data_IF_785637733615
#
_entry.id   IF_785637733615
#
_cell.length_a   1.000
_cell.length_b   1.000
_cell.length_c   1.000
_cell.angle_alpha   90.00
_cell.angle_beta   90.00
_cell.angle_gamma   90.00
#
_symmetry.space_group_name_H-M   'P 1'
#
loop_
_entity.id
_entity.type
_entity.pdbx_description
1 polymer ?
#
# COMPACT_ATOMS: atom_id res chain seq x y z
N UNK A 1 65.78 43.13 53.02
CA UNK A 1 66.62 41.96 52.67
C UNK A 1 65.77 40.98 53.23
N UNK A 2 65.21 40.08 51.95
CA UNK A 2 64.93 38.34 52.16
C UNK A 2 64.57 37.94 53.18
N UNK A 3 62.91 37.53 53.54
CA UNK A 3 62.29 36.47 53.03
C UNK A 3 61.16 35.85 53.00
N UNK A 4 60.41 35.55 52.11
CA UNK A 4 59.64 34.28 52.07
C UNK A 4 58.49 33.62 52.68
N UNK A 5 57.38 33.56 52.91
CA UNK A 5 57.14 32.73 52.75
C UNK A 5 55.29 32.18 51.78
N UNK A 6 55.30 30.85 51.36
CA UNK A 6 54.24 30.94 50.31
C UNK A 6 53.54 30.47 51.06
N UNK A 7 51.92 30.03 50.89
CA UNK A 7 51.29 29.11 51.33
C UNK A 7 49.65 29.31 50.28
N UNK A 8 49.19 28.31 49.42
CA UNK A 8 48.10 27.30 48.98
C UNK A 8 47.19 28.50 48.18
N UNK A 9 46.52 28.03 47.40
CA UNK A 9 45.98 26.57 46.64
C UNK A 9 45.78 26.39 45.37
N UNK A 10 46.28 24.99 45.21
CA UNK A 10 45.55 24.36 44.30
C UNK A 10 44.58 24.02 43.91
N UNK A 11 43.97 24.45 42.45
CA UNK A 11 43.77 24.43 41.85
C UNK A 11 43.63 23.12 40.57
N UNK A 12 43.50 22.18 41.43
CA UNK A 12 43.30 20.69 40.45
C UNK A 12 42.32 21.12 39.71
N UNK A 13 42.34 21.14 38.25
CA UNK A 13 41.54 20.63 37.37
C UNK A 13 41.29 19.92 36.82
N UNK A 14 40.69 19.02 37.69
CA UNK A 14 40.43 18.01 37.21
C UNK A 14 39.33 17.82 36.06
N UNK A 15 40.23 18.51 34.90
CA UNK A 15 39.21 17.83 33.28
C UNK A 15 39.15 16.34 32.99
N UNK A 16 38.20 16.26 33.47
CA UNK A 16 37.16 14.99 33.12
C UNK A 16 37.03 15.04 31.42
N UNK A 17 38.16 14.59 31.00
CA UNK A 17 38.13 14.19 29.66
C UNK A 17 36.69 12.80 29.59
N UNK A 18 36.01 12.68 29.84
CA UNK A 18 35.16 11.68 29.77
C UNK A 18 34.73 11.33 28.21
N UNK A 19 35.56 10.43 27.88
CA UNK A 19 35.55 10.27 26.11
C UNK A 19 33.70 9.85 26.16
N UNK A 20 33.43 11.01 25.27
CA UNK A 20 31.98 10.73 24.60
C UNK A 20 32.31 9.65 24.03
N UNK A 21 32.00 8.45 23.79
CA UNK A 21 32.16 7.02 23.54
C UNK A 21 30.92 7.86 22.44
N UNK A 22 30.44 8.19 21.36
CA UNK A 22 29.65 8.20 20.35
C UNK A 22 29.29 6.89 20.15
N UNK A 23 28.24 6.06 20.91
CA UNK A 23 27.68 4.78 20.21
C UNK A 23 27.03 5.46 18.94
N UNK A 24 27.92 5.37 17.94
CA UNK A 24 27.35 5.15 16.63
C UNK A 24 26.15 3.84 16.68
N UNK A 25 25.03 4.39 16.57
CA UNK A 25 23.95 3.15 16.50
C UNK A 25 24.67 2.11 15.23
N UNK A 26 25.28 1.66 14.83
CA UNK A 26 25.21 0.64 13.62
C UNK A 26 24.06 0.00 13.26
N UNK A 27 23.25 0.64 12.55
CA UNK A 27 22.12 -0.32 11.99
C UNK A 27 22.68 -1.32 11.25
N UNK A 28 22.56 -2.78 11.31
CA UNK A 28 23.10 -3.63 10.99
C UNK A 28 22.00 -4.39 10.07
N UNK A 29 21.05 -3.73 9.57
CA UNK A 29 20.02 -4.69 8.62
C UNK A 29 19.84 -3.76 7.46
N UNK A 30 20.72 -3.64 6.58
CA UNK A 30 20.56 -3.53 5.42
C UNK A 30 19.99 -3.50 4.47
N UNK A 31 19.43 -4.74 4.66
CA UNK A 31 17.98 -5.47 4.08
C UNK A 31 16.62 -4.23 3.80
N UNK A 32 16.74 -4.69 1.91
CA UNK A 32 15.09 -3.53 1.45
C UNK A 32 14.21 -4.69 1.85
N UNK A 33 13.30 -3.90 2.57
CA UNK A 33 11.51 -4.16 2.41
C UNK A 33 10.28 -3.79 1.05
N UNK A 34 9.89 -5.17 1.18
CA UNK A 34 8.91 -5.00 0.06
C UNK A 34 7.69 -5.33 0.09
N UNK A 35 6.71 -4.38 0.19
CA UNK A 35 5.03 -5.30 0.49
C UNK A 35 4.29 -4.82 -0.26
N UNK A 36 3.46 -6.00 -1.11
CA UNK A 36 2.16 -6.15 -1.76
C UNK A 36 1.00 -6.48 -0.49
N UNK A 37 -0.18 -5.73 -0.41
CA UNK A 37 -1.50 -6.51 -0.18
C UNK A 37 -1.15 -5.91 1.69
N UNK A 38 -1.64 -6.84 2.68
CA UNK A 38 -1.26 -6.89 3.74
C UNK A 38 -1.62 -7.59 4.76
N UNK A 39 -0.69 -8.06 5.38
CA UNK A 39 -0.97 -9.52 7.00
C UNK A 39 -1.61 -9.27 7.41
N UNK A 40 -2.44 -10.55 8.32
CA UNK A 40 -2.75 -10.80 9.50
C UNK A 40 -2.07 -11.97 9.90
N UNK A 41 -2.52 -11.65 11.38
CA UNK A 41 -2.24 -12.62 12.44
C UNK A 41 -2.92 -14.19 11.90
N UNK A 42 -3.66 -13.90 11.33
CA UNK A 42 -4.88 -15.24 11.39
C UNK A 42 -4.28 -16.01 9.19
N UNK A 43 -3.70 -15.13 9.00
CA UNK A 43 -3.29 -15.84 7.30
C UNK A 43 -2.14 -17.55 7.78
N UNK A 44 -2.45 -17.76 6.85
CA UNK A 44 -1.75 -19.16 6.67
C UNK A 44 -0.29 -18.80 5.95
N UNK A 45 0.64 -19.18 6.13
CA UNK A 45 1.68 -19.49 5.49
C UNK A 45 1.88 -20.20 4.06
N UNK A 46 1.45 -19.70 3.28
CA UNK A 46 1.24 -20.10 1.68
C UNK A 46 2.44 -20.79 0.96
N UNK A 47 3.65 -19.67 0.99
CA UNK A 47 5.20 -20.03 0.57
C UNK A 47 6.55 -19.16 1.58
N UNK A 48 7.25 -19.71 2.51
CA UNK A 48 8.45 -19.02 3.35
C UNK A 48 9.51 -19.91 2.46
N UNK A 49 10.55 -18.67 1.69
CA UNK A 49 11.67 -19.16 0.85
C UNK A 49 12.69 -18.21 0.65
N UNK A 50 14.15 -18.26 1.54
CA UNK A 50 15.13 -17.61 0.39
C UNK A 50 15.90 -18.48 -0.67
N UNK A 51 16.21 -17.58 -1.34
CA UNK A 51 16.70 -17.91 -2.27
C UNK A 51 18.01 -16.56 -2.95
N UNK A 52 19.45 -17.44 -2.90
CA UNK A 52 20.56 -16.96 -3.09
C UNK A 52 20.79 -17.24 -4.17
N UNK A 53 21.13 -15.32 -4.61
CA UNK A 53 21.15 -15.08 -6.06
C UNK A 53 22.88 -15.11 -6.17
N UNK A 54 24.00 -16.11 -5.34
CA UNK A 54 25.02 -15.44 -5.67
C UNK A 54 25.13 -17.46 -6.35
N UNK A 55 24.67 -18.21 -5.72
CA UNK A 55 25.00 -19.69 -6.35
C UNK A 55 23.58 -20.07 -7.07
N UNK A 56 22.93 -20.93 -7.25
CA UNK A 56 21.84 -21.22 -8.31
C UNK A 56 20.15 -20.98 -7.16
N UNK A 57 20.08 -19.98 -7.55
CA UNK A 57 18.57 -19.34 -6.45
C UNK A 57 17.38 -20.19 -6.70
N UNK A 58 17.46 -21.03 -8.15
CA UNK A 58 16.25 -21.61 -8.62
C UNK A 58 16.26 -23.54 -8.72
N UNK A 59 17.40 -23.50 -7.79
CA UNK A 59 18.01 -25.15 -7.38
C UNK A 59 16.50 -26.20 -6.82
N UNK A 60 15.76 -25.10 -5.95
CA UNK A 60 14.73 -25.59 -5.47
C UNK A 60 13.33 -26.01 -6.19
N UNK A 61 13.12 -27.37 -6.38
CA UNK A 61 12.01 -28.17 -7.20
C UNK A 61 11.02 -27.96 -7.06
N UNK A 62 10.73 -27.07 -5.46
CA UNK A 62 9.08 -27.18 -5.88
C UNK A 62 8.51 -25.71 -6.26
N UNK A 63 9.62 -25.11 -6.33
CA UNK A 63 8.62 -23.67 -6.99
C UNK A 63 9.56 -23.36 -8.20
N UNK A 64 9.01 -23.02 -9.32
CA UNK A 64 9.33 -22.76 -10.66
C UNK A 64 10.24 -20.99 -10.51
N UNK A 65 11.32 -20.67 -10.39
CA UNK A 65 12.25 -19.37 -10.78
C UNK A 65 12.94 -19.39 -11.79
N UNK A 66 13.84 -18.01 -12.07
CA UNK A 66 14.54 -17.93 -13.17
C UNK A 66 15.00 -16.22 -12.43
N UNK A 67 16.63 -16.23 -13.00
CA UNK A 67 17.07 -15.36 -11.88
C UNK A 67 17.98 -14.14 -13.17
N UNK A 68 18.14 -13.12 -13.14
CA UNK A 68 19.19 -12.38 -14.24
C UNK A 68 19.57 -11.17 -13.03
N UNK A 69 20.41 -10.55 -13.86
CA UNK A 69 21.15 -9.48 -13.34
C UNK A 69 19.89 -8.07 -13.06
N UNK A 70 18.88 -8.05 -13.40
CA UNK A 70 18.07 -7.01 -13.61
C UNK A 70 16.39 -7.82 -13.02
N UNK A 71 16.09 -9.28 -12.78
CA UNK A 71 14.78 -9.51 -12.14
C UNK A 71 15.13 -10.92 -11.73
N UNK A 72 14.65 -11.27 -10.73
CA UNK A 72 14.09 -12.57 -9.84
C UNK A 72 12.75 -12.69 -10.11
N UNK A 73 11.93 -14.03 -11.18
CA UNK A 73 10.93 -14.25 -11.20
C UNK A 73 10.67 -15.18 -10.85
N UNK A 74 9.33 -15.55 -9.68
CA UNK A 74 9.19 -16.36 -9.13
C UNK A 74 7.55 -16.72 -9.90
N UNK A 75 7.28 -18.32 -10.54
CA UNK A 75 6.54 -18.29 -10.14
C UNK A 75 5.41 -19.20 -9.54
N UNK A 76 4.53 -18.61 -8.15
CA UNK A 76 3.86 -19.64 -7.11
C UNK A 76 2.71 -19.40 -7.30
N UNK A 77 2.17 -20.89 -6.99
CA UNK A 77 0.95 -21.42 -7.17
C UNK A 77 0.51 -21.98 -6.04
N UNK A 78 -0.50 -22.11 -5.46
CA UNK A 78 -1.08 -22.10 -4.34
C UNK A 78 -1.71 -23.54 -4.28
N UNK A 79 -1.45 -24.94 -4.03
CA UNK A 79 -2.14 -26.00 -4.55
C UNK A 79 -3.47 -26.19 -3.99
N UNK A 80 -3.50 -25.53 -2.97
CA UNK A 80 -4.87 -25.90 -2.23
C UNK A 80 -6.08 -24.36 -2.72
N UNK A 81 -5.43 -23.81 -3.97
CA UNK A 81 -5.83 -23.00 -4.61
C UNK A 81 -6.38 -21.36 -3.27
N UNK A 82 -5.84 -21.19 -2.42
CA UNK A 82 -6.14 -20.07 -1.19
C UNK A 82 -5.70 -19.03 -1.61
N UNK A 83 -6.22 -17.64 -1.19
CA UNK A 83 -6.17 -16.45 -1.83
C UNK A 83 -4.73 -15.66 -1.18
N UNK A 84 -4.27 -15.46 -1.63
CA UNK A 84 -2.88 -14.34 -1.49
C UNK A 84 -3.23 -12.91 -1.02
N UNK A 85 -3.05 -12.44 0.29
CA UNK A 85 -3.33 -12.10 1.43
C UNK A 85 -2.11 -10.91 1.17
N UNK A 86 -1.20 -11.27 1.25
CA UNK A 86 0.53 -10.27 1.38
C UNK A 86 1.45 -11.35 0.64
N UNK A 87 2.48 -10.62 -0.02
CA UNK A 87 3.58 -10.87 -0.45
C UNK A 87 4.72 -9.66 0.06
N UNK A 88 5.26 -10.44 0.78
CA UNK A 88 6.76 -9.83 1.15
C UNK A 88 7.85 -10.25 0.84
N UNK A 89 8.74 -9.27 0.51
CA UNK A 89 10.41 -9.66 0.04
C UNK A 89 11.37 -9.15 0.72
N UNK A 90 11.67 -9.54 1.08
CA UNK A 90 13.39 -9.05 1.73
C UNK A 90 14.59 -9.35 1.20
N UNK A 91 15.47 -8.42 0.96
CA UNK A 91 16.56 -8.53 0.15
C UNK A 91 17.89 -7.47 0.59
N UNK A 92 19.03 -8.14 0.66
CA UNK A 92 20.52 -7.58 0.69
C UNK A 92 21.31 -7.25 -0.49
N UNK A 93 21.28 -5.96 -1.06
CA UNK A 93 21.93 -5.32 -1.98
C UNK A 93 23.55 -5.47 -1.50
N UNK A 94 24.15 -6.18 -3.25
CA UNK A 94 25.33 -6.65 -3.15
C UNK A 94 26.44 -5.61 -3.11
N UNK A 95 26.82 -4.89 -1.85
CA UNK A 95 27.60 -3.79 -1.48
C UNK A 95 28.19 -4.04 -0.35
N UNK A 96 29.61 -3.58 -0.21
CA UNK A 96 29.52 -3.43 1.48
C UNK A 96 28.44 -2.96 2.51
N UNK A 97 28.37 -3.06 3.78
CA UNK A 97 27.45 -2.55 4.56
C UNK A 97 28.07 -0.65 4.61
N UNK A 98 26.87 0.06 4.30
CA UNK A 98 26.84 1.53 4.70
C UNK A 98 26.56 1.79 5.81
N UNK A 99 27.76 2.52 6.24
CA UNK A 99 27.79 2.60 8.05
C UNK A 99 27.07 4.95 7.66
N UNK A 100 26.43 5.05 6.65
CA UNK A 100 26.15 6.30 6.77
C UNK A 100 24.77 6.44 7.63
N UNK A 101 24.41 7.46 8.13
CA UNK A 101 23.09 7.64 8.47
C UNK A 101 21.70 7.73 8.41
N UNK A 102 21.83 8.40 6.39
CA UNK A 102 20.91 8.40 5.79
C UNK A 102 21.45 7.53 4.66
N UNK A 103 20.62 6.07 4.70
CA UNK A 103 20.17 5.19 3.90
C UNK A 103 19.58 5.47 2.43
N UNK A 104 19.68 5.79 1.51
CA UNK A 104 19.44 5.93 -0.24
C UNK A 104 19.02 4.65 -0.03
N UNK A 105 17.25 4.87 0.17
CA UNK A 105 16.57 3.49 -0.50
C UNK A 105 16.43 2.87 -1.71
N UNK A 106 16.73 0.99 -1.92
CA UNK A 106 17.30 0.92 -3.30
C UNK A 106 15.59 1.33 -4.35
N UNK A 107 16.08 1.80 -5.32
CA UNK A 107 14.77 2.15 -6.00
C UNK A 107 14.30 0.36 -6.60
N UNK A 108 14.28 -0.86 -6.71
CA UNK A 108 14.26 -2.02 -6.96
C UNK A 108 12.57 -1.97 -6.31
N UNK A 109 11.94 -3.00 -6.80
CA UNK A 109 10.19 -2.99 -6.71
C UNK A 109 9.93 -4.33 -6.89
N UNK A 110 8.80 -5.09 -6.07
CA UNK A 110 8.14 -6.29 -6.80
C UNK A 110 6.65 -6.15 -7.14
N UNK A 111 6.37 -6.86 -8.05
CA UNK A 111 5.03 -6.65 -8.54
C UNK A 111 4.50 -8.20 -8.76
N UNK A 112 2.93 -8.73 -9.20
CA UNK A 112 2.76 -9.97 -9.88
C UNK A 112 2.72 -9.36 -11.32
N UNK A 113 3.39 -10.23 -12.24
CA UNK A 113 3.04 -9.72 -13.75
C UNK A 113 2.01 -10.47 -14.18
N UNK A 114 1.36 -11.76 -13.39
CA UNK A 114 0.24 -11.88 -13.62
C UNK A 114 -0.41 -13.13 -12.21
N UNK A 115 -1.66 -12.87 -12.09
CA UNK A 115 -1.84 -13.26 -10.37
C UNK A 115 -1.67 -12.02 -9.27
N UNK A 116 -1.92 -12.64 -7.86
CA UNK A 116 -1.58 -11.47 -6.93
C UNK A 116 -2.53 -11.43 -5.97
N UNK A 117 -2.67 -10.23 -5.25
CA UNK A 117 -3.75 -10.53 -4.17
C UNK A 117 -4.82 -10.57 -4.52
N UNK A 118 -6.07 -11.43 -3.55
CA UNK A 118 -6.88 -12.24 -4.03
C UNK A 118 -7.28 -13.41 -5.25
N UNK A 119 -5.98 -13.37 -5.43
CA UNK A 119 -5.59 -14.73 -6.45
C UNK A 119 -5.19 -16.10 -5.66
N UNK A 120 -5.31 -17.05 -6.31
CA UNK A 120 -4.16 -18.47 -5.69
C UNK A 120 -2.88 -18.64 -6.31
N UNK A 121 -2.49 -17.42 -7.14
CA UNK A 121 -1.41 -17.67 -8.00
C UNK A 121 -0.65 -16.16 -7.99
N UNK A 122 0.89 -16.19 -8.00
CA UNK A 122 1.44 -14.78 -8.53
C UNK A 122 2.67 -14.81 -9.45
N UNK A 123 3.07 -14.50 -10.50
CA UNK A 123 4.17 -14.53 -11.40
C UNK A 123 4.84 -13.26 -10.49
N UNK A 124 5.68 -13.80 -9.20
CA UNK A 124 5.87 -12.74 -8.63
C UNK A 124 7.28 -11.74 -9.57
N UNK A 125 7.38 -10.70 -9.26
CA UNK A 125 8.73 -10.12 -10.14
C UNK A 125 9.41 -9.20 -9.32
N UNK A 126 10.92 -9.71 -9.25
CA UNK A 126 11.34 -8.89 -8.13
C UNK A 126 12.55 -8.15 -9.01
N UNK A 127 12.17 -6.79 -9.21
CA UNK A 127 12.91 -5.88 -10.33
C UNK A 127 14.27 -5.26 -10.03
N UNK A 128 15.11 -5.84 -10.33
CA UNK A 128 16.73 -5.62 -9.67
C UNK A 128 17.53 -4.35 -9.86
N UNK A 129 17.34 -2.89 -9.42
CA UNK A 129 17.74 -2.09 -10.12
C UNK A 129 19.22 -1.89 -9.23
N UNK A 130 19.55 -2.84 -8.62
CA UNK A 130 21.03 -2.63 -8.47
C UNK A 130 21.57 -4.32 -7.99
N UNK A 131 22.52 -4.50 -7.80
CA UNK A 131 22.87 -6.07 -7.51
C UNK A 131 22.45 -6.68 -6.42
N UNK A 132 22.00 -7.84 -6.29
CA UNK A 132 21.66 -8.38 -4.67
C UNK A 132 21.90 -10.00 -4.41
N UNK A 133 22.39 -9.98 -3.48
CA UNK A 133 23.15 -11.00 -2.52
C UNK A 133 21.55 -12.51 -2.58
N UNK A 134 20.61 -11.92 -2.38
CA UNK A 134 19.30 -12.41 -2.22
C UNK A 134 17.94 -12.16 -2.17
N UNK A 135 16.91 -13.16 -2.09
CA UNK A 135 15.68 -12.66 -1.84
C UNK A 135 14.93 -13.59 -0.94
N UNK A 136 14.58 -12.75 0.30
CA UNK A 136 13.52 -13.62 1.28
C UNK A 136 12.32 -13.86 0.54
N UNK A 137 11.74 -14.21 0.24
CA UNK A 137 9.65 -13.96 0.05
C UNK A 137 8.93 -15.03 0.68
N UNK A 138 8.04 -14.34 1.48
CA UNK A 138 7.14 -14.85 1.86
C UNK A 138 5.77 -14.14 1.61
N UNK A 139 5.19 -15.16 1.27
CA UNK A 139 3.57 -15.51 0.91
C UNK A 139 2.71 -15.98 1.66
N UNK A 140 1.65 -15.11 2.09
CA UNK A 140 0.71 -15.57 3.44
C UNK A 140 -0.64 -15.44 2.35
N UNK A 141 -1.68 -15.94 3.07
CA UNK A 141 -2.96 -16.17 2.51
C UNK A 141 -4.33 -16.47 3.21
N UNK A 142 -5.24 -16.26 2.93
CA UNK A 142 -6.57 -16.23 3.82
C UNK A 142 -6.91 -17.96 3.74
N UNK A 143 -6.76 -18.33 4.88
CA UNK A 143 -6.89 -20.18 5.29
C UNK A 143 -8.07 -20.48 4.58
N UNK A 144 -7.71 -21.83 4.23
CA UNK A 144 -8.70 -22.50 3.78
C UNK A 144 -9.80 -22.59 3.57
N UNK A 145 -10.25 -23.04 4.72
CA UNK A 145 -11.68 -22.88 5.05
C UNK A 145 -12.49 -21.09 5.34
N UNK A 146 -11.81 -20.73 5.08
CA UNK A 146 -12.14 -19.05 5.20
C UNK A 146 -12.88 -18.73 3.93
N UNK A 147 -13.99 -17.49 3.33
CA UNK A 147 -13.90 -17.26 2.09
C UNK A 147 -12.76 -16.02 1.41
N UNK A 148 -12.62 -16.18 0.28
CA UNK A 148 -11.54 -15.18 -0.17
C UNK A 148 -12.22 -13.81 0.14
N UNK A 149 -11.74 -13.03 1.53
CA UNK A 149 -12.32 -11.66 1.85
C UNK A 149 -11.31 -10.91 2.66
N UNK A 150 -10.77 -9.71 1.83
CA UNK A 150 -9.99 -8.75 2.48
C UNK A 150 -10.60 -7.86 3.18
N UNK A 151 -12.07 -7.52 3.39
CA UNK A 151 -12.47 -6.43 3.90
C UNK A 151 -12.08 -6.01 4.89
N UNK A 152 -12.27 -6.68 5.98
CA UNK A 152 -11.78 -6.30 7.74
C UNK A 152 -10.26 -6.18 7.27
N UNK A 153 -9.62 -6.23 6.55
CA UNK A 153 -8.18 -6.10 6.85
C UNK A 153 -7.78 -4.21 6.55
N UNK A 154 -8.54 -4.07 5.72
CA UNK A 154 -8.76 -2.54 4.90
C UNK A 154 -9.60 -2.07 5.83
N UNK A 155 -10.69 -2.15 6.62
CA UNK A 155 -11.62 -1.46 7.28
C UNK A 155 -11.70 -1.69 8.46
N UNK A 156 -10.77 -2.45 9.41
CA UNK A 156 -10.23 -2.87 10.75
C UNK A 156 -9.78 -1.70 11.24
N UNK A 157 -10.26 -1.38 12.45
CA UNK A 157 -10.07 0.18 13.31
C UNK A 157 -11.58 1.01 13.15
N UNK A 158 -11.68 2.39 13.23
CA UNK A 158 -12.72 3.14 12.93
C UNK A 158 -12.81 3.53 11.13
N UNK A 159 -13.46 2.71 9.96
CA UNK A 159 -13.71 2.86 8.58
C UNK A 159 -14.00 4.47 8.46
N UNK A 160 -14.69 4.92 9.72
CA UNK A 160 -15.00 6.59 9.56
C UNK A 160 -13.93 7.53 9.47
N UNK A 161 -12.98 7.08 10.18
CA UNK A 161 -11.67 8.40 10.58
C UNK A 161 -10.88 7.85 9.73
N UNK A 162 -10.24 6.21 9.41
CA UNK A 162 -9.44 5.99 8.86
C UNK A 162 -9.49 5.27 6.91
N UNK A 163 -8.63 5.78 6.26
CA UNK A 163 -8.57 5.43 5.10
C UNK A 163 -8.08 3.74 4.59
N UNK A 164 -8.57 3.17 3.89
CA UNK A 164 -7.81 2.12 3.94
C UNK A 164 -5.84 1.33 4.12
N UNK A 165 -5.35 2.78 3.92
CA UNK A 165 -3.60 3.01 3.84
C UNK A 165 -3.68 2.84 5.76
N UNK A 166 -4.29 3.06 6.43
CA UNK A 166 -4.73 3.27 7.69
C UNK A 166 -4.54 4.39 8.26
N UNK A 167 -4.50 5.59 7.12
CA UNK A 167 -4.12 7.06 7.38
C UNK A 167 -5.62 7.76 7.78
N UNK A 168 -5.34 8.85 8.52
CA UNK A 168 -6.64 9.15 9.22
C UNK A 168 -7.14 10.52 7.72
N UNK A 169 -8.45 10.16 7.74
CA UNK A 169 -9.04 11.44 6.76
C UNK A 169 -8.88 13.10 7.51
N UNK A 170 -8.35 13.98 6.50
CA UNK A 170 -7.88 14.83 6.95
C UNK A 170 -8.88 16.29 6.38
N UNK A 171 -9.61 16.70 7.25
CA UNK A 171 -10.33 18.13 6.80
C UNK A 171 -10.30 19.48 6.56
N UNK A 172 -10.14 20.17 6.05
CA UNK A 172 -10.28 21.64 6.13
C UNK A 172 -10.95 21.92 7.22
N UNK A 173 -10.49 23.07 8.12
CA UNK A 173 -10.89 24.10 8.95
C UNK A 173 -12.21 24.63 8.20
N UNK A 174 -12.23 25.24 6.97
CA UNK A 174 -13.22 26.48 6.54
C UNK A 174 -14.25 25.47 6.24
N UNK A 175 -14.00 24.56 5.61
CA UNK A 175 -15.01 24.15 5.00
C UNK A 175 -15.45 22.56 5.13
N UNK A 176 -14.94 21.97 6.48
CA UNK A 176 -14.70 20.51 6.43
C UNK A 176 -15.24 19.38 5.36
N UNK A 177 -14.62 19.74 4.13
CA UNK A 177 -13.95 18.73 3.10
C UNK A 177 -12.56 18.52 2.94
N UNK A 178 -13.02 16.83 3.16
CA UNK A 178 -11.30 16.51 3.33
C UNK A 178 -10.29 16.52 2.50
N UNK A 179 -9.15 16.80 2.47
CA UNK A 179 -8.17 17.31 1.66
C UNK A 179 -7.24 16.01 1.17
N UNK A 180 -6.77 16.63 -0.04
CA UNK A 180 -5.93 15.70 -0.44
C UNK A 180 -4.21 15.09 -0.04
N UNK A 181 -4.43 13.42 0.61
CA UNK A 181 -3.47 12.82 1.41
C UNK A 181 -1.96 13.34 1.02
N UNK A 182 -1.47 13.31 1.89
CA UNK A 182 0.30 13.61 1.78
C UNK A 182 1.25 12.15 2.03
N UNK A 183 2.27 11.65 1.58
CA UNK A 183 2.95 11.38 1.77
C UNK A 183 3.20 9.61 1.53
N UNK A 184 2.02 9.95 0.44
CA UNK A 184 1.44 8.44 -0.84
C UNK A 184 1.87 9.18 -2.30
N UNK A 185 2.45 7.69 -2.46
CA UNK A 185 2.77 7.99 -4.26
C UNK A 185 1.10 8.55 -5.00
N UNK A 186 1.63 9.67 -5.62
CA UNK A 186 -0.02 10.36 -6.58
C UNK A 186 0.24 10.36 -7.56
N UNK A 187 -0.92 9.94 -8.73
CA UNK A 187 -0.70 10.69 -10.27
C UNK A 187 -2.09 11.02 -9.97
N UNK A 188 -2.29 12.00 -11.08
CA UNK A 188 -3.57 12.77 -11.65
C UNK A 188 -3.64 12.69 -13.01
N UNK A 189 -4.70 12.19 -13.38
CA UNK A 189 -5.42 11.63 -14.94
C UNK A 189 -6.21 12.83 -15.29
N UNK A 190 -6.31 13.38 -16.35
CA UNK A 190 -7.25 15.24 -16.83
C UNK A 190 -8.15 15.49 -16.21
N UNK A 191 -8.12 16.97 -15.82
CA UNK A 191 -8.52 16.96 -14.75
C UNK A 191 -8.21 17.24 -13.45
N UNK A 192 -9.40 16.67 -12.76
CA UNK A 192 -9.27 16.61 -11.37
C UNK A 192 -9.06 14.84 -10.44
N UNK A 193 -8.96 13.97 -11.35
CA UNK A 193 -8.95 12.70 -10.90
C UNK A 193 -7.30 12.36 -10.08
N UNK A 194 -7.35 12.12 -9.27
CA UNK A 194 -6.51 11.92 -8.63
C UNK A 194 -6.22 10.25 -8.28
N UNK A 195 -5.17 9.57 -8.24
CA UNK A 195 -4.95 8.49 -7.75
C UNK A 195 -3.76 7.80 -6.92
N UNK A 196 -3.82 7.48 -5.87
CA UNK A 196 -2.90 6.95 -4.90
C UNK A 196 -2.28 5.82 -4.68
N UNK A 197 -1.33 5.02 -4.62
CA UNK A 197 -0.64 3.79 -4.47
C UNK A 197 -0.11 3.86 -3.12
N UNK A 198 -0.20 2.60 -2.06
CA UNK A 198 0.94 2.18 -1.51
C UNK A 198 0.45 0.50 -1.36
N UNK A 199 1.96 -0.01 -1.18
CA UNK A 199 2.05 -1.65 -0.91
C UNK A 199 1.05 -2.09 -2.28
N UNK A 200 1.20 -1.47 -3.11
CA UNK A 200 0.34 -2.23 -4.58
C UNK A 200 -1.25 -2.35 -4.21
N UNK A 201 -2.01 -1.70 -3.15
CA UNK A 201 -3.39 -0.93 -3.07
C UNK A 201 -3.25 0.47 -3.98
N UNK A 202 -4.17 0.30 -4.70
CA UNK A 202 -4.63 1.67 -5.83
C UNK A 202 -5.20 2.59 -4.59
N UNK A 203 -6.20 3.41 -5.38
CA UNK A 203 -7.11 4.11 -4.69
C UNK A 203 -7.74 5.32 -5.80
N UNK A 204 -8.67 5.19 -5.67
CA UNK A 204 -9.55 6.59 -6.31
C UNK A 204 -10.59 7.09 -5.74
N UNK A 205 -11.41 8.09 -5.56
CA UNK A 205 -12.29 8.56 -4.93
C UNK A 205 -13.08 9.30 -5.81
N UNK A 206 -14.70 9.22 -5.57
CA UNK A 206 -15.70 9.77 -6.26
C UNK A 206 -16.04 10.56 -5.20
N UNK A 207 -16.20 12.03 -5.68
CA UNK A 207 -16.59 13.12 -4.56
C UNK A 207 -15.86 13.47 -3.81
N UNK A 208 -15.93 14.66 -2.96
CA UNK A 208 -15.53 14.53 -1.57
C UNK A 208 -16.19 14.48 -0.51
N UNK A 209 -15.60 13.65 0.54
CA UNK A 209 -15.88 13.27 1.82
C UNK A 209 -15.98 14.49 2.60
N UNK A 210 -17.14 14.49 3.06
CA UNK A 210 -17.32 15.61 4.27
C UNK A 210 -17.18 15.31 5.73
N UNK A 211 -16.82 15.73 6.51
CA UNK A 211 -16.43 15.57 7.74
C UNK A 211 -18.27 14.72 9.14
N UNK A 212 -19.47 15.24 8.27
CA UNK A 212 -20.52 15.21 8.34
C UNK A 212 -21.18 13.33 7.85
N UNK A 213 -20.05 13.02 6.76
CA UNK A 213 -20.52 11.93 6.29
C UNK A 213 -20.56 10.96 6.98
N UNK A 214 -22.10 9.51 7.07
CA UNK A 214 -21.79 8.36 7.90
C UNK A 214 -20.62 7.02 7.21
N UNK A 215 -19.92 6.64 7.03
CA UNK A 215 -19.16 5.46 6.77
C UNK A 215 -20.75 4.28 7.08
N UNK A 216 -21.07 3.85 6.19
CA UNK A 216 -22.47 2.77 5.68
C UNK A 216 -21.95 1.60 5.55
N UNK A 217 -21.14 1.01 4.55
CA UNK A 217 -21.17 -0.27 4.20
C UNK A 217 -19.60 -0.58 3.31
N UNK A 218 -18.77 -1.84 3.35
CA UNK A 218 -17.88 -1.66 2.34
C UNK A 218 -18.12 -3.02 1.63
N UNK A 219 -18.46 -2.97 0.09
CA UNK A 219 -18.68 -3.98 -0.95
C UNK A 219 -16.74 -4.01 -1.01
N UNK A 220 -17.17 -5.75 -1.43
CA UNK A 220 -15.74 -6.04 -2.04
C UNK A 220 -15.94 -7.04 -2.87
N UNK A 221 -15.46 -7.12 -4.09
CA UNK A 221 -15.53 -8.38 -5.17
C UNK A 221 -13.97 -8.97 -5.71
N UNK A 222 -13.95 -9.91 -5.74
CA UNK A 222 -12.87 -10.83 -6.11
C UNK A 222 -12.91 -11.36 -7.43
N UNK A 223 -12.23 -10.56 -8.73
CA UNK A 223 -12.73 -10.26 -10.10
C UNK A 223 -12.40 -11.89 -10.16
N UNK A 224 -13.13 -12.44 -10.94
CA UNK A 224 -13.15 -13.89 -11.55
C UNK A 224 -12.89 -13.84 -13.01
N UNK A 225 -11.86 -14.52 -13.67
CA UNK A 225 -11.65 -14.39 -14.91
C UNK A 225 -10.93 -13.30 -15.69
N UNK A 226 -10.09 -12.59 -14.65
CA UNK A 226 -9.24 -11.37 -15.32
C UNK A 226 -10.36 -10.57 -16.20
N UNK A 227 -11.58 -10.28 -16.27
CA UNK A 227 -12.71 -9.79 -16.61
C UNK A 227 -12.03 -8.02 -16.38
N UNK A 228 -11.93 -7.24 -17.70
CA UNK A 228 -11.69 -6.14 -18.09
C UNK A 228 -12.97 -5.16 -17.52
N UNK A 229 -14.12 -5.60 -17.43
CA UNK A 229 -14.66 -5.15 -17.08
C UNK A 229 -15.90 -5.85 -16.34
N UNK A 230 -16.34 -4.90 -15.04
CA UNK A 230 -17.51 -5.51 -14.23
C UNK A 230 -17.99 -4.30 -13.67
N UNK A 231 -18.79 -4.43 -13.06
CA UNK A 231 -19.75 -3.79 -11.67
C UNK A 231 -20.20 -3.95 -10.56
N UNK A 232 -19.93 -3.01 -9.63
CA UNK A 232 -20.70 -2.80 -7.80
C UNK A 232 -21.98 -2.44 -8.13
N UNK A 233 -22.71 -2.65 -7.56
CA UNK A 233 -24.03 -2.47 -7.09
C UNK A 233 -24.35 -1.88 -5.96
N UNK A 234 -24.64 -0.61 -5.76
CA UNK A 234 -25.12 -0.11 -4.59
C UNK A 234 -26.82 0.58 -4.27
N UNK A 235 -27.36 0.15 -2.81
CA UNK A 235 -28.56 1.04 -2.84
C UNK A 235 -27.89 2.40 -2.73
N UNK A 236 -29.03 3.06 -2.79
CA UNK A 236 -28.89 4.48 -2.59
C UNK A 236 -30.39 5.39 -2.82
N UNK A 237 -30.87 4.72 -1.32
CA UNK A 237 -32.79 5.70 -0.78
C UNK A 237 -32.22 5.20 0.53
N UNK A 238 -33.02 6.95 0.91
CA UNK A 238 -33.37 7.04 2.33
C UNK A 238 -32.09 7.59 3.22
N UNK A 239 -31.57 6.30 4.04
CA UNK A 239 -30.39 6.53 5.09
C UNK A 239 -29.06 6.45 3.91
N UNK A 240 -29.53 5.44 3.30
CA UNK A 240 -28.30 4.85 2.37
C UNK A 240 -27.78 5.52 1.18
N UNK A 241 -28.16 7.23 0.99
CA UNK A 241 -28.17 7.96 -0.17
C UNK A 241 -26.24 7.90 -0.27
N UNK A 242 -26.27 7.87 -1.08
CA UNK A 242 -24.30 7.23 -1.86
C UNK A 242 -23.81 9.08 -1.44
N UNK A 243 -22.79 9.33 -0.68
CA UNK A 243 -22.82 10.91 -0.89
C UNK A 243 -21.00 10.84 -0.95
N UNK A 244 -20.12 9.67 -1.02
CA UNK A 244 -18.98 9.93 -1.25
C UNK A 244 -18.42 7.96 -1.58
N UNK A 245 -17.83 7.81 -2.24
CA UNK A 245 -17.23 6.87 -2.63
C UNK A 245 -15.62 6.09 -2.50
N UNK A 246 -14.92 6.13 -1.24
CA UNK A 246 -13.56 5.40 -1.61
C UNK A 246 -13.43 4.34 -2.00
N UNK A 247 -12.47 4.11 -3.21
CA UNK A 247 -12.40 3.16 -4.04
C UNK A 247 -11.11 2.55 -4.25
N UNK A 248 -10.82 1.30 -3.91
CA UNK A 248 -9.33 0.42 -3.60
C UNK A 248 -9.10 -0.99 -4.42
N UNK A 249 -8.22 -1.00 -5.08
CA UNK A 249 -8.08 -2.23 -5.79
C UNK A 249 -6.78 -2.42 -6.10
N UNK A 250 -6.53 -3.73 -6.05
CA UNK A 250 -5.28 -4.64 -6.91
C UNK A 250 -5.45 -4.69 -8.50
N UNK A 251 -3.98 -4.35 -9.05
CA UNK A 251 -5.03 -4.81 -10.60
C UNK A 251 -3.17 -5.74 -10.66
N UNK A 252 -3.21 -6.24 -12.06
CA UNK A 252 -1.98 -7.47 -12.95
C UNK A 252 -1.24 -6.46 -13.15
N UNK A 253 -0.04 -6.56 -13.17
CA UNK A 253 1.01 -5.49 -13.39
C UNK A 253 0.94 -4.02 -12.58
N UNK A 254 2.35 -3.84 -12.44
CA UNK A 254 2.52 -2.31 -11.77
C UNK A 254 3.54 -1.62 -12.58
N UNK A 255 3.78 -1.67 -13.72
CA UNK A 255 4.30 -0.26 -14.94
C UNK A 255 4.88 0.24 -13.95
N UNK A 256 6.04 1.41 -14.48
CA UNK A 256 6.23 2.87 -13.50
C UNK A 256 5.46 3.45 -13.28
N UNK A 257 4.22 3.44 -14.56
CA UNK A 257 3.05 4.19 -14.21
C UNK A 257 2.10 2.96 -15.21
N UNK A 258 1.15 2.60 -13.99
CA UNK A 258 0.12 1.68 -14.17
C UNK A 258 -1.20 2.09 -15.46
N UNK A 259 -1.66 1.29 -15.83
CA UNK A 259 -2.75 1.28 -16.64
C UNK A 259 -4.05 1.94 -15.78
N UNK A 260 -4.63 2.91 -15.55
CA UNK A 260 -5.53 2.81 -14.03
C UNK A 260 -6.68 3.05 -15.03
N UNK A 261 -7.43 2.24 -14.39
CA UNK A 261 -9.16 1.80 -14.50
C UNK A 261 -9.86 3.13 -14.66
N UNK A 262 -11.07 3.34 -15.99
CA UNK A 262 -12.04 4.13 -15.94
C UNK A 262 -12.88 3.70 -14.64
N UNK A 263 -13.10 4.17 -13.67
CA UNK A 263 -14.38 4.50 -12.66
C UNK A 263 -15.59 5.21 -12.81
N UNK A 264 -16.55 4.75 -13.27
CA UNK A 264 -17.73 5.86 -13.30
C UNK A 264 -18.87 5.21 -12.99
N UNK A 265 -20.15 5.99 -12.45
CA UNK A 265 -21.37 5.45 -12.72
C UNK A 265 -21.74 5.07 -13.90
N UNK A 266 -22.31 4.08 -13.94
CA UNK A 266 -23.38 3.61 -15.08
C UNK A 266 -24.35 4.25 -15.27
N UNK A 267 -24.63 5.51 -15.99
CA UNK A 267 -25.34 6.61 -16.29
C UNK A 267 -25.36 7.56 -14.78
N UNK A 268 -26.01 8.65 -14.26
CA UNK A 268 -26.40 8.91 -13.33
C UNK A 268 -26.81 8.28 -11.54
N UNK A 269 -25.80 8.87 -11.04
CA UNK A 269 -26.20 8.40 -9.37
C UNK A 269 -26.99 9.17 -8.77
N UNK A 270 -28.25 9.74 -9.09
CA UNK A 270 -28.96 10.96 -8.56
C UNK A 270 -29.80 10.31 -7.37
N UNK A 271 -30.30 11.57 -6.39
CA UNK A 271 -30.81 10.94 -5.48
C UNK A 271 -32.24 10.19 -5.77
N UNK A 272 -32.60 10.02 -7.10
CA UNK A 272 -34.12 9.60 -7.41
C UNK A 272 -33.70 8.00 -7.44
N UNK A 273 -32.71 7.47 -7.79
CA UNK A 273 -32.00 6.49 -8.05
C UNK A 273 -31.68 5.43 -7.15
N UNK A 274 -33.02 4.24 -6.97
CA UNK A 274 -32.82 3.52 -5.71
C UNK A 274 -31.86 2.57 -5.67
N UNK A 275 -31.12 2.23 -6.55
CA UNK A 275 -29.24 1.68 -6.57
C UNK A 275 -28.81 2.75 -7.97
N UNK A 276 -27.29 2.38 -7.52
CA UNK A 276 -26.49 2.96 -8.84
C UNK A 276 -25.23 2.00 -8.75
N UNK A 277 -25.19 1.22 -10.07
CA UNK A 277 -24.23 0.87 -10.27
C UNK A 277 -22.70 1.66 -10.64
N UNK A 278 -21.46 0.54 -10.19
CA UNK A 278 -19.86 1.57 -10.06
C UNK A 278 -19.71 0.52 -11.01
N UNK A 279 -19.29 1.00 -12.26
CA UNK A 279 -18.34 0.53 -13.36
C UNK A 279 -17.09 0.87 -13.32
N UNK A 280 -16.67 -0.59 -12.90
CA UNK A 280 -14.64 -0.67 -13.38
C UNK A 280 -14.65 -1.27 -14.91
N UNK A 281 -13.50 -0.03 -15.71
CA UNK A 281 -13.34 -0.41 -17.31
C UNK A 281 -12.14 0.07 -17.36
N UNK A 282 -10.95 -1.42 -17.29
CA UNK A 282 -9.83 -1.62 -17.32
C UNK A 282 -8.84 -2.30 -18.20
N UNK A 283 -8.16 -1.27 -18.98
CA UNK A 283 -6.98 -2.43 -19.67
C UNK A 283 -6.26 -3.58 -18.98
N UNK A 284 -5.78 -3.31 -17.90
CA UNK A 284 -5.01 -4.19 -16.57
C UNK A 284 -5.79 -4.92 -16.13
N UNK A 285 -6.09 -6.38 -15.68
CA UNK A 285 -6.75 -6.89 -15.02
C UNK A 285 -6.61 -6.53 -13.65
N UNK A 286 -8.04 -6.45 -12.86
CA UNK A 286 -8.16 -5.67 -11.78
C UNK A 286 -8.22 -7.45 -10.59
N UNK A 287 -7.23 -7.86 -9.68
CA UNK A 287 -7.65 -9.01 -8.96
C UNK A 287 -8.35 -8.87 -7.91
N UNK A 288 -8.50 -7.65 -7.50
CA UNK A 288 -9.58 -7.14 -6.27
C UNK A 288 -9.75 -5.96 -6.37
N UNK A 289 -11.05 -5.84 -5.87
CA UNK A 289 -11.64 -4.29 -5.63
C UNK A 289 -12.31 -4.36 -4.26
N UNK A 290 -12.04 -3.31 -3.59
CA UNK A 290 -13.20 -2.60 -2.55
C UNK A 290 -13.67 -1.69 -2.65
N UNK A 291 -14.97 -1.19 -1.97
CA UNK A 291 -15.26 0.09 -2.31
C UNK A 291 -16.03 0.21 -0.47
N UNK A 292 -15.20 1.43 0.15
CA UNK A 292 -16.00 1.99 1.21
C UNK A 292 -16.90 3.32 1.16
N UNK A 293 -18.28 3.08 1.27
CA UNK A 293 -19.36 3.68 0.87
C UNK A 293 -19.91 4.33 1.85
N UNK A 294 -20.14 6.14 2.09
CA UNK A 294 -20.55 6.60 2.83
C UNK A 294 -21.77 7.56 2.75
N UNK A 295 -22.48 7.53 3.42
CA UNK A 295 -23.83 8.12 3.09
C UNK A 295 -23.90 9.42 4.04
N UNK A 296 -25.20 10.38 3.38
CA UNK A 296 -25.64 11.23 3.94
C UNK A 296 -27.18 11.61 3.59
N UNK A 297 -27.89 11.27 3.82
CA UNK A 297 -29.34 11.58 3.52
C UNK A 297 -29.55 13.26 3.26
N UNK A 298 -29.18 13.90 3.78
CA UNK A 298 -29.45 15.57 3.70
C UNK A 298 -28.73 16.06 2.40
N UNK A 299 -27.82 15.05 1.76
CA UNK A 299 -26.98 15.61 1.06
C UNK A 299 -27.51 15.37 -0.84
N UNK A 300 -27.90 16.53 -1.13
CA UNK A 300 -28.63 16.62 -2.53
C UNK A 300 -28.13 17.44 -4.08
N UNK A 301 -26.83 17.83 -3.65
CA UNK A 301 -26.04 18.59 -4.82
C UNK A 301 -24.95 17.89 -5.07
N UNK A 302 -23.94 18.68 -6.40
CA UNK A 302 -22.78 18.35 -6.83
C UNK A 302 -22.13 18.30 -5.68
N UNK A 303 -21.28 17.79 -5.06
CA UNK A 303 -20.01 17.49 -4.35
C UNK A 303 -18.82 17.83 -5.08
N UNK A 304 -18.60 19.40 -5.70
CA UNK A 304 -17.64 20.26 -6.09
C UNK A 304 -16.81 21.23 -5.32
N UNK A 305 -15.75 20.73 -5.17
CA UNK A 305 -15.03 22.41 -4.53
C UNK A 305 -15.23 23.45 -5.64
N UNK A 306 -15.64 25.00 -4.53
CA UNK A 306 -15.39 25.82 -5.83
C UNK A 306 -14.20 25.91 -6.78
N UNK A 307 -13.35 25.60 -6.18
CA UNK A 307 -11.50 25.65 -7.05
C UNK A 307 -11.53 24.66 -8.26
N UNK A 308 -12.68 23.76 -7.88
CA UNK A 308 -13.05 23.00 -9.07
C UNK A 308 -14.02 22.87 -10.42
N UNK A 309 -14.67 23.80 -10.05
CA UNK A 309 -15.66 24.46 -11.12
C UNK A 309 -15.05 24.88 -12.25
N UNK A 310 -15.78 24.96 -13.28
CA UNK A 310 -15.14 25.33 -14.61
C UNK A 310 -13.38 24.79 -15.27
N UNK A 311 -13.68 23.44 -15.11
CA UNK A 311 -12.33 22.67 -15.44
C UNK A 311 -12.60 21.21 -15.94
N UNK A 312 -13.63 20.97 -16.71
CA UNK A 312 -14.29 20.12 -17.22
C UNK A 312 -13.20 19.40 -18.07
#
# INVERSE_FOLDING_TARGET
MASIKLSTCSFVLLNLILPTISMKVISFDDRDEYLLGKPANSDDELLYSTFDFQRDPCSKSYVKCTNNNTHFILDFVDPKKRCISSIHVFSYPDRPPSFEEKRIPSKSAIYCQKGGIGKSHCLLVFRKKEPREDALVDIRGIPADQTCSLKERYTSGDPKKTDAYGMAYQFDRKDDWHIQRTGIKTWKRSGNEIFYRKNGLMNHQIRYLSKFDKYTVTRELVVKNNAKKFTLEFSNFRQYRISFLDIYWFQESQRNKPRLPYIYYNGHCLPSNKTCQLVFDTDEPITYAFVKVFSNPDHNEPRLRHEDLGRG
#
